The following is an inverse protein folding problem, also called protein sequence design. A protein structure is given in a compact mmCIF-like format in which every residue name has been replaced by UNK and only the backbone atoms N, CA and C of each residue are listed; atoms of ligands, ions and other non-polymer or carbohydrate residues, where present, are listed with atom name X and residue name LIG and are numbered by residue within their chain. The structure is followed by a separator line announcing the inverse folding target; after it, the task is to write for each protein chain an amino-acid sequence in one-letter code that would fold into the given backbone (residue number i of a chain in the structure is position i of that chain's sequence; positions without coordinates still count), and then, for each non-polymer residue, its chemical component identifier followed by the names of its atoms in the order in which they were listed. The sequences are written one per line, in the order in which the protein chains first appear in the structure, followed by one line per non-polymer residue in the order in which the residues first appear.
data_IF_768302837017
#
_entry.id   IF_768302837017
#
_cell.length_a   1.000
_cell.length_b   1.000
_cell.length_c   1.000
_cell.angle_alpha   90.00
_cell.angle_beta   90.00
_cell.angle_gamma   90.00
#
_symmetry.space_group_name_H-M   'P 1'
#
loop_
_entity.id
_entity.type
_entity.pdbx_description
1 polymer ?
#
# COMPACT_ATOMS: atom_id res chain seq x y z
N UNK A 1 9.16 -3.87 -26.49
CA UNK A 1 9.67 -4.58 -24.69
C UNK A 1 9.30 -3.21 -23.87
N UNK A 2 8.37 -3.05 -23.31
CA UNK A 2 7.98 -2.69 -21.57
C UNK A 2 9.01 -3.28 -21.05
N UNK A 3 9.58 -2.82 -20.34
CA UNK A 3 10.32 -3.43 -19.05
C UNK A 3 9.46 -3.56 -18.38
N UNK A 4 8.83 -5.12 -17.98
CA UNK A 4 8.17 -4.99 -16.50
C UNK A 4 8.73 -4.55 -15.08
N UNK A 5 8.27 -3.25 -15.24
CA UNK A 5 8.46 -2.52 -13.72
C UNK A 5 7.36 -2.77 -12.74
N UNK A 6 7.58 -3.76 -11.38
CA UNK A 6 6.70 -3.75 -10.60
C UNK A 6 5.47 -2.81 -10.60
N UNK A 7 4.09 -3.69 -10.59
CA UNK A 7 2.75 -3.24 -11.03
C UNK A 7 2.53 -2.62 -9.87
N UNK A 8 2.83 -3.73 -8.86
CA UNK A 8 2.48 -3.52 -7.27
C UNK A 8 2.82 -2.65 -6.80
N UNK A 9 2.44 -1.94 -5.67
CA UNK A 9 2.56 -1.26 -4.63
C UNK A 9 2.10 -1.95 -2.99
N UNK A 10 3.39 -1.20 -2.45
CA UNK A 10 3.06 -1.37 -0.53
C UNK A 10 3.50 0.11 0.16
N UNK A 11 2.44 0.43 0.84
CA UNK A 11 3.06 1.57 1.89
C UNK A 11 2.78 1.30 2.82
N UNK A 12 3.70 1.27 3.81
CA UNK A 12 3.57 1.37 4.87
C UNK A 12 2.95 2.52 5.98
N UNK A 13 2.49 2.04 7.01
CA UNK A 13 1.80 3.23 8.53
C UNK A 13 3.15 3.42 9.34
N UNK A 14 3.32 4.24 10.07
CA UNK A 14 4.32 4.60 11.19
C UNK A 14 4.71 3.30 12.06
N UNK A 15 4.05 2.51 12.74
CA UNK A 15 4.36 0.98 13.57
C UNK A 15 4.46 0.08 12.03
N UNK A 16 3.83 0.12 11.15
CA UNK A 16 4.59 -1.66 10.16
C UNK A 16 5.87 -0.83 9.55
N UNK A 17 6.09 0.52 9.45
CA UNK A 17 7.32 0.93 8.49
C UNK A 17 8.65 1.00 9.78
N UNK A 18 8.27 0.85 10.99
CA UNK A 18 9.52 0.38 11.97
C UNK A 18 9.31 -1.03 11.93
N UNK A 19 8.76 -1.69 12.00
CA UNK A 19 8.45 -3.07 11.62
C UNK A 19 9.52 -3.49 10.68
N UNK A 20 9.03 -3.19 9.44
CA UNK A 20 10.66 -2.95 8.01
C UNK A 20 9.43 -4.04 7.34
N UNK A 21 8.10 -3.83 7.77
CA UNK A 21 7.37 -4.85 6.65
C UNK A 21 7.10 -4.96 5.38
N UNK A 22 7.08 -3.76 4.98
CA UNK A 22 7.67 -3.35 3.23
C UNK A 22 8.84 -3.50 3.05
N UNK A 23 10.08 -4.01 3.84
CA UNK A 23 11.19 -3.89 3.27
C UNK A 23 11.31 -5.84 3.18
N UNK A 24 10.65 -6.18 4.11
CA UNK A 24 10.87 -7.80 3.91
C UNK A 24 9.78 -8.00 3.00
N UNK A 25 8.55 -7.86 2.71
CA UNK A 25 7.70 -8.06 1.97
C UNK A 25 8.29 -7.79 -0.06
N UNK A 26 8.82 -6.79 -0.27
CA UNK A 26 9.77 -6.64 -1.21
C UNK A 26 10.80 -7.39 -1.22
N UNK A 27 11.85 -7.60 -0.41
CA UNK A 27 12.85 -8.59 -0.74
C UNK A 27 12.11 -9.98 -0.69
N UNK A 28 11.76 -10.35 0.01
CA UNK A 28 11.61 -12.65 -0.41
C UNK A 28 10.17 -12.06 -1.45
N UNK A 29 9.34 -11.23 -1.67
CA UNK A 29 9.09 -11.25 -2.91
C UNK A 29 9.32 -11.22 -4.58
N UNK A 30 10.58 -10.42 -4.33
CA UNK A 30 11.20 -10.49 -5.40
C UNK A 30 12.31 -11.61 -5.77
N UNK A 31 12.67 -12.70 -4.68
CA UNK A 31 13.12 -13.87 -4.63
C UNK A 31 12.31 -14.89 -5.55
N UNK A 32 10.82 -14.91 -5.70
CA UNK A 32 9.81 -15.76 -6.49
C UNK A 32 8.95 -15.06 -7.47
N UNK A 33 9.93 -13.85 -7.63
CA UNK A 33 9.30 -13.09 -9.03
C UNK A 33 7.73 -12.59 -8.82
N UNK A 34 7.36 -12.62 -7.65
CA UNK A 34 6.31 -11.77 -7.41
C UNK A 34 6.20 -10.40 -6.62
N UNK A 35 7.00 -9.30 -7.54
CA UNK A 35 7.36 -8.32 -7.18
C UNK A 35 6.87 -7.16 -6.38
N UNK A 36 6.72 -6.11 -5.32
CA UNK A 36 6.23 -5.06 -4.72
C UNK A 36 7.25 -4.03 -4.86
N UNK A 37 6.85 -2.87 -5.08
CA UNK A 37 7.41 -1.58 -5.32
C UNK A 37 6.81 -0.58 -3.90
N UNK A 38 8.16 -0.45 -3.36
CA UNK A 38 7.61 0.66 -2.07
C UNK A 38 7.36 1.85 -1.88
N UNK A 39 6.39 2.37 -1.86
CA UNK A 39 5.87 4.08 -1.55
C UNK A 39 6.05 4.52 -0.34
N UNK A 40 5.81 5.49 -0.34
CA UNK A 40 6.20 6.56 1.06
C UNK A 40 4.41 7.45 1.01
N UNK A 41 3.75 7.39 2.16
CA UNK A 41 2.89 7.88 2.23
C UNK A 41 3.40 9.35 3.49
N UNK A 42 2.78 10.54 2.90
CA UNK A 42 3.33 11.81 3.33
C UNK A 42 2.49 12.39 4.07
N UNK A 43 2.29 13.47 4.82
CA UNK A 43 1.41 14.43 5.62
C UNK A 43 0.82 15.20 5.11
N UNK A 44 1.15 15.33 3.79
CA UNK A 44 0.40 16.54 2.77
C UNK A 44 -1.02 15.26 1.84
N UNK A 45 -0.40 14.15 1.68
CA UNK A 45 -1.11 13.12 1.08
C UNK A 45 -2.46 12.98 2.01
N UNK A 46 -2.58 13.05 3.87
CA UNK A 46 -3.36 12.64 4.37
C UNK A 46 -3.48 13.78 5.00
N UNK A 47 -3.38 15.37 4.86
CA UNK A 47 -3.89 16.46 4.77
C UNK A 47 -5.12 16.71 3.38
N UNK A 48 -4.53 16.30 2.34
CA UNK A 48 -5.38 16.19 1.79
C UNK A 48 -6.67 15.34 1.17
N UNK A 49 -7.16 14.34 2.53
CA UNK A 49 -8.25 14.08 2.40
C UNK A 49 -9.06 14.22 3.26
N UNK A 50 -8.49 15.25 4.55
CA UNK A 50 -9.41 15.78 5.73
C UNK A 50 -10.63 16.81 5.52
N UNK A 51 -11.90 16.89 6.05
CA UNK A 51 -12.94 17.39 5.99
C UNK A 51 -12.99 18.59 5.61
N UNK A 52 -13.33 19.46 4.68
CA UNK A 52 -12.92 20.98 4.20
C UNK A 52 -14.13 22.03 4.84
N UNK A 53 -15.51 20.79 4.84
CA UNK A 53 -17.10 22.00 5.11
C UNK A 53 -17.33 20.90 6.59
N UNK A 54 -18.29 22.32 6.99
CA UNK A 54 -19.05 21.74 8.43
C UNK A 54 -19.88 19.83 7.70
N UNK A 55 -19.92 19.32 8.87
CA UNK A 55 -20.56 17.74 8.28
C UNK A 55 -19.17 17.11 7.63
N UNK A 56 -18.24 17.13 6.86
CA UNK A 56 -17.54 16.61 6.42
C UNK A 56 -16.24 15.80 7.24
N UNK A 57 -16.51 14.97 7.66
CA UNK A 57 -14.99 14.25 8.39
C UNK A 57 -13.84 13.78 7.59
N UNK A 58 -14.11 13.54 6.19
CA UNK A 58 -12.85 12.75 5.43
C UNK A 58 -13.62 13.06 4.32
N UNK A 59 -13.07 13.48 2.74
CA UNK A 59 -13.00 13.72 1.63
C UNK A 59 -12.08 12.58 1.13
N UNK A 60 -13.24 12.16 0.18
CA UNK A 60 -12.50 10.71 -0.68
C UNK A 60 -10.89 10.91 -1.63
N UNK A 61 -11.56 12.46 -2.32
CA UNK A 61 -10.55 13.16 -3.34
C UNK A 61 -10.41 14.68 -3.40
N UNK A 62 -9.83 14.91 -3.84
CA UNK A 62 -10.11 16.68 -4.67
C UNK A 62 -10.65 16.77 -5.70
N UNK A 63 -11.39 17.92 -5.87
CA UNK A 63 -11.71 17.74 -7.30
C UNK A 63 -11.27 18.93 -8.32
N UNK A 64 -10.11 18.16 -7.81
CA UNK A 64 -8.88 18.28 -9.47
C UNK A 64 -8.51 17.26 -10.00
N UNK A 65 -8.03 17.67 -11.80
CA UNK A 65 -7.73 17.10 -12.40
C UNK A 65 -6.98 16.19 -12.25
N UNK A 66 -6.46 14.56 -12.28
CA UNK A 66 -5.96 13.76 -12.31
C UNK A 66 -4.21 13.67 -12.76
N UNK A 67 -4.40 15.06 -13.77
CA UNK A 67 -3.71 15.40 -14.24
C UNK A 67 -2.68 16.86 -13.24
N UNK A 68 -2.95 16.69 -12.12
CA UNK A 68 -2.84 17.68 -11.45
C UNK A 68 -2.77 17.27 -10.13
N UNK A 69 -3.35 16.26 -9.53
CA UNK A 69 -3.10 15.56 -8.35
C UNK A 69 -1.47 15.15 -8.17
N UNK A 70 -0.83 15.83 -7.81
CA UNK A 70 0.75 15.13 -6.73
C UNK A 70 0.22 13.50 -6.52
N UNK A 71 0.82 12.18 -7.01
CA UNK A 71 0.92 11.11 -5.64
C UNK A 71 -0.21 10.39 -6.11
N UNK A 72 -0.96 10.47 -7.58
CA UNK A 72 -2.24 9.45 -7.64
C UNK A 72 -2.72 8.18 -6.70
N UNK A 73 -1.80 6.93 -6.55
CA UNK A 73 -1.49 5.86 -5.98
C UNK A 73 -2.01 6.13 -4.14
N UNK A 74 -0.85 7.25 -3.85
CA UNK A 74 -1.33 7.48 -2.56
C UNK A 74 -2.52 8.53 -1.75
N UNK A 75 -3.33 9.10 -2.65
CA UNK A 75 -4.38 9.73 -2.40
C UNK A 75 -5.81 8.92 -1.72
N UNK A 76 -5.34 7.04 -2.50
CA UNK A 76 -6.74 6.45 -1.81
C UNK A 76 -6.17 5.62 -0.69
N UNK A 77 -4.62 5.71 -0.48
CA UNK A 77 -4.28 5.25 0.37
C UNK A 77 -4.19 6.22 1.60
N UNK A 78 -3.96 7.37 1.62
CA UNK A 78 -4.23 8.46 2.46
C UNK A 78 -5.56 8.50 3.03
N UNK A 79 -6.99 8.05 2.24
CA UNK A 79 -8.06 8.42 2.19
C UNK A 79 -8.07 7.06 3.11
N UNK A 80 -8.28 5.85 2.84
CA UNK A 80 -8.59 4.54 3.76
C UNK A 80 -7.89 4.55 4.75
N UNK A 81 -7.12 5.37 5.51
CA UNK A 81 -5.88 5.48 6.30
C UNK A 81 -6.96 6.22 7.40
N UNK A 82 -7.60 7.82 6.79
CA UNK A 82 -8.50 8.19 7.51
C UNK A 82 -9.79 7.58 7.96
N UNK A 83 -10.24 7.02 6.98
CA UNK A 83 -11.82 6.32 7.06
C UNK A 83 -11.85 5.30 8.25
N UNK A 84 -10.98 4.47 7.77
CA UNK A 84 -11.14 3.20 9.03
C UNK A 84 -10.50 3.76 10.18
N UNK A 85 -10.08 5.14 10.74
CA UNK A 85 -9.67 5.32 11.97
C UNK A 85 -8.15 5.04 12.08
N UNK A 86 -7.41 4.66 11.43
CA UNK A 86 -5.98 4.08 11.21
C UNK A 86 -5.17 5.18 11.59
N UNK A 87 -5.41 6.04 11.36
CA UNK A 87 -4.55 7.77 11.33
C UNK A 87 -4.73 7.30 13.51
N UNK A 88 -5.31 6.94 14.00
CA UNK A 88 -5.43 7.18 15.74
C UNK A 88 -4.33 6.08 16.13
N UNK A 89 -4.18 5.16 15.43
CA UNK A 89 -3.41 4.11 15.76
C UNK A 89 -1.94 4.39 15.38
N UNK A 90 -1.58 5.26 14.98
CA UNK A 90 -0.16 5.55 14.95
C UNK A 90 1.14 5.15 15.76
N UNK A 91 2.31 5.90 15.28
CA UNK A 91 3.52 5.37 16.26
C UNK A 91 3.82 5.87 17.40
N UNK A 92 2.67 7.27 17.33
CA UNK A 92 2.49 7.87 19.08
C UNK A 92 1.46 7.79 19.56
N UNK A 93 0.51 6.35 19.60
CA UNK A 93 -0.58 6.00 20.13
C UNK A 93 -0.27 5.38 21.56
N UNK A 94 -0.76 5.01 22.07
CA UNK A 94 -0.73 4.20 23.45
C UNK A 94 -0.87 3.13 23.02
N UNK A 95 -2.27 2.13 22.04
CA UNK A 95 -2.58 1.46 21.17
C UNK A 95 -1.89 1.58 19.72
N UNK A 96 -0.86 1.13 19.62
CA UNK A 96 -0.02 1.39 17.86
C UNK A 96 -0.23 -0.30 17.20
N UNK A 97 -1.03 0.38 16.16
CA UNK A 97 -0.97 -0.94 15.21
C UNK A 97 -0.75 -0.90 13.89
N UNK A 98 0.24 -1.96 13.86
CA UNK A 98 1.15 -2.27 12.25
C UNK A 98 -0.37 -2.24 11.28
N UNK A 99 -0.02 -1.22 10.02
CA UNK A 99 -1.10 -1.71 8.56
C UNK A 99 -0.12 -1.01 7.47
N UNK A 100 -0.59 -1.93 6.30
CA UNK A 100 0.34 -1.60 4.96
C UNK A 100 -0.92 -2.18 4.32
N UNK A 101 -0.98 -1.03 3.02
CA UNK A 101 -1.51 -0.88 1.95
C UNK A 101 -1.25 -1.42 0.97
N UNK A 102 -1.92 -2.50 0.16
CA UNK A 102 -1.27 -3.20 -0.85
C UNK A 102 -1.89 -2.82 -2.24
N UNK A 103 -1.50 -2.26 -3.00
CA UNK A 103 -1.95 -1.62 -4.35
C UNK A 103 -1.61 -2.82 -5.40
N UNK A 104 -2.73 -3.62 -5.59
CA UNK A 104 -2.65 -5.02 -6.66
C UNK A 104 -3.20 -4.53 -7.94
N UNK A 105 -3.51 -3.16 -8.27
CA UNK A 105 -4.43 -2.99 -9.44
C UNK A 105 -3.51 -3.13 -10.89
N UNK A 106 -2.71 -2.92 -10.80
CA UNK A 106 -1.80 -3.62 -12.18
C UNK A 106 -1.14 -5.05 -12.47
N UNK A 107 -1.53 -5.63 -11.60
CA UNK A 107 -1.20 -7.46 -11.18
C UNK A 107 -2.24 -7.51 -11.15
N UNK A 108 -3.59 -7.73 -10.58
CA UNK A 108 -4.85 -8.49 -10.56
C UNK A 108 -5.35 -9.53 -11.85
N UNK A 109 -4.63 -8.74 -12.96
CA UNK A 109 -5.45 -8.93 -14.26
C UNK A 109 -6.40 -8.18 -14.42
N UNK A 110 -6.34 -8.55 -16.18
CA UNK A 110 -7.54 -7.74 -16.45
C UNK A 110 -8.54 -8.99 -17.10
N UNK A 111 -10.17 -7.85 -16.87
CA UNK A 111 -11.13 -8.54 -18.06
C UNK A 111 -11.02 -8.84 -18.87
N UNK A 112 -11.10 -10.13 -19.78
CA UNK A 112 -11.99 -11.55 -19.25
C UNK A 112 -10.92 -12.49 -19.03
N UNK A 113 -9.73 -11.71 -19.07
CA UNK A 113 -8.69 -13.37 -18.33
C UNK A 113 -8.74 -13.16 -17.12
N UNK A 114 -8.46 -14.33 -16.48
CA UNK A 114 -8.31 -15.05 -15.18
C UNK A 114 -7.67 -13.98 -14.57
N UNK A 115 -8.08 -13.96 -13.02
CA UNK A 115 -6.85 -13.26 -12.28
C UNK A 115 -5.80 -14.13 -12.38
N UNK A 116 -4.45 -13.29 -12.01
CA UNK A 116 -3.36 -13.66 -12.33
C UNK A 116 -2.87 -14.50 -10.44
N UNK A 117 -3.99 -14.10 -9.27
CA UNK A 117 -3.54 -14.86 -8.55
C UNK A 117 -2.19 -13.83 -7.86
N UNK A 118 -1.51 -13.10 -8.26
CA UNK A 118 -0.80 -11.92 -6.95
C UNK A 118 -1.99 -11.40 -6.44
N UNK A 119 -1.44 -11.01 -5.20
CA UNK A 119 -0.06 -11.14 -4.53
C UNK A 119 -0.01 -12.51 -3.39
N UNK A 120 -0.58 -13.53 -4.06
CA UNK A 120 -0.51 -14.36 -2.97
C UNK A 120 0.94 -15.16 -2.84
N UNK A 121 1.47 -15.37 -4.02
CA UNK A 121 2.74 -16.20 -3.45
C UNK A 121 3.73 -14.88 -2.26
N UNK A 122 3.99 -13.93 -3.16
CA UNK A 122 4.43 -12.75 -2.46
C UNK A 122 4.03 -12.61 -0.58
N UNK A 123 2.76 -12.76 -0.20
CA UNK A 123 2.33 -12.50 1.47
C UNK A 123 2.49 -14.39 1.82
N UNK A 124 2.23 -15.53 1.05
CA UNK A 124 2.97 -16.53 1.28
C UNK A 124 4.20 -16.85 1.82
N UNK A 125 4.87 -16.00 1.06
CA UNK A 125 6.87 -16.35 1.64
C UNK A 125 6.88 -15.32 2.32
N UNK A 126 6.31 -13.93 2.61
CA UNK A 126 6.70 -13.52 3.78
C UNK A 126 6.50 -13.61 5.02
N UNK A 127 5.03 -13.77 4.82
CA UNK A 127 4.23 -14.17 6.15
C UNK A 127 4.57 -15.54 6.93
N UNK A 128 4.93 -16.77 6.24
CA UNK A 128 5.08 -17.73 6.33
C UNK A 128 6.69 -18.21 6.75
N UNK A 129 7.65 -17.13 5.88
CA UNK A 129 9.14 -17.27 5.77
C UNK A 129 9.22 -19.15 5.16
N UNK A 130 8.98 -19.37 4.41
CA UNK A 130 9.38 -20.54 3.76
C UNK A 130 11.19 -20.43 3.22
N UNK A 131 11.18 -20.95 4.39
CA UNK A 131 13.28 -21.37 4.05
C UNK A 131 13.28 -22.73 3.01
N UNK A 132 13.81 -22.22 2.17
CA UNK A 132 13.99 -23.08 1.23
C UNK A 132 15.09 -23.37 1.08
N UNK A 133 15.36 -24.54 2.16
CA UNK A 133 16.65 -25.46 2.69
C UNK A 133 17.44 -25.06 1.39
N UNK A 134 18.41 -24.48 1.67
CA UNK A 134 19.30 -24.73 0.01
C UNK A 134 19.67 -26.39 -0.26
N UNK A 135 19.32 -26.54 -1.26
CA UNK A 135 19.88 -28.10 -1.58
C UNK A 135 21.45 -27.72 -2.12
#
# INVERSE_FOLDING_TARGET
MSENLPLEKVVDNGPAYKASFCRELQQYSEEIGDPFEISTLRREDIKDHRGVAEGDDVVQGQPKPSSQSMRGHQGPVAFLLLASGLDKYGSASDTPLKYSHLDIAGSAGDLPNPATGAPVLALANTLLKFTVDSA
#
